data_IF_541761488126
#
_entry.id   IF_541761488126
#
_cell.length_a   1.000
_cell.length_b   1.000
_cell.length_c   1.000
_cell.angle_alpha   90.00
_cell.angle_beta   90.00
_cell.angle_gamma   90.00
#
_symmetry.space_group_name_H-M   'P 1'
#
loop_
_entity.id
_entity.type
_entity.pdbx_description
1 polymer ?
#
# COMPACT_ATOMS: atom_id res chain seq x y z
N UNK A 1 5.91 2.13 -26.78
CA UNK A 1 6.30 2.02 -25.29
C UNK A 1 6.94 0.65 -25.33
N UNK A 2 8.04 0.59 -24.70
CA UNK A 2 8.93 -0.59 -24.34
C UNK A 2 7.85 -1.03 -23.21
N UNK A 3 7.47 -2.57 -23.91
CA UNK A 3 7.05 -3.53 -22.68
C UNK A 3 7.62 -3.65 -20.94
N UNK A 4 9.17 -4.15 -21.48
CA UNK A 4 9.66 -3.89 -20.47
C UNK A 4 10.00 -2.58 -19.57
N UNK A 5 9.99 -1.30 -20.10
CA UNK A 5 9.53 -0.48 -19.03
C UNK A 5 8.26 0.00 -18.31
N UNK A 6 7.23 -0.23 -19.11
CA UNK A 6 5.92 -0.59 -18.48
C UNK A 6 6.25 -1.56 -17.36
N UNK A 7 6.38 -2.71 -17.38
CA UNK A 7 6.60 -3.64 -16.76
C UNK A 7 7.48 -3.29 -15.35
N UNK A 8 8.08 -2.84 -15.57
CA UNK A 8 9.09 -2.21 -14.32
C UNK A 8 8.61 -1.01 -13.68
N UNK A 9 7.57 0.00 -14.20
CA UNK A 9 6.75 1.00 -13.37
C UNK A 9 5.86 0.54 -12.84
N UNK A 10 5.25 -0.45 -13.57
CA UNK A 10 3.99 -1.23 -12.45
C UNK A 10 4.68 -2.44 -11.45
N UNK A 11 6.06 -2.73 -11.60
CA UNK A 11 6.42 -3.58 -10.75
C UNK A 11 7.20 -2.40 -9.44
N UNK A 12 7.79 -1.62 -9.41
CA UNK A 12 7.83 -0.44 -8.83
C UNK A 12 6.56 -0.19 -7.89
N UNK A 13 5.78 0.21 -8.51
CA UNK A 13 4.53 0.16 -7.56
C UNK A 13 3.68 -0.86 -7.03
N UNK A 14 3.91 -1.77 -6.86
CA UNK A 14 3.76 -2.53 -6.09
C UNK A 14 4.81 -2.82 -4.99
N UNK A 15 5.97 -2.61 -5.55
CA UNK A 15 7.02 -2.33 -3.78
C UNK A 15 6.74 -1.44 -3.24
N UNK A 16 6.46 -0.22 -4.02
CA UNK A 16 6.08 1.01 -2.80
C UNK A 16 4.75 0.92 -1.83
N UNK A 17 3.70 0.34 -2.30
CA UNK A 17 2.78 0.19 -1.91
C UNK A 17 2.72 -1.34 -0.78
N UNK A 18 3.67 -2.42 -1.18
CA UNK A 18 3.93 -3.28 -0.35
C UNK A 18 5.17 -2.65 0.70
N UNK A 19 5.68 -1.96 0.87
CA UNK A 19 6.73 -1.72 1.74
C UNK A 19 5.76 -0.48 2.61
N UNK A 20 5.27 0.47 2.36
CA UNK A 20 3.85 1.00 2.99
C UNK A 20 3.25 -0.16 3.86
N UNK A 21 2.63 -0.91 3.37
CA UNK A 21 1.96 -2.33 4.03
C UNK A 21 2.76 -2.59 5.20
N UNK A 22 4.00 -3.03 4.67
CA UNK A 22 5.08 -3.97 5.87
C UNK A 22 4.98 -2.20 7.02
N UNK A 23 5.15 -1.38 7.30
CA UNK A 23 5.61 -0.39 7.99
C UNK A 23 3.62 -0.07 8.77
N UNK A 24 2.56 -0.07 7.90
CA UNK A 24 1.43 0.20 9.15
C UNK A 24 0.89 -1.27 9.46
N UNK A 25 1.17 -2.24 8.65
CA UNK A 25 0.56 -3.48 9.94
C UNK A 25 1.38 -4.01 11.09
N UNK A 26 3.01 -3.25 10.43
CA UNK A 26 3.59 -3.12 12.17
C UNK A 26 3.08 -2.58 13.00
N UNK A 27 2.84 -1.08 12.62
CA UNK A 27 2.59 -0.83 13.44
C UNK A 27 0.97 -0.75 14.32
N UNK A 28 0.28 -1.79 13.41
CA UNK A 28 -1.15 -2.43 14.28
C UNK A 28 -0.86 -3.32 14.73
N UNK A 29 -0.16 -4.19 14.43
CA UNK A 29 0.72 -5.15 15.80
C UNK A 29 1.24 -4.18 17.05
N UNK A 30 1.93 -3.40 16.61
CA UNK A 30 2.52 -2.92 18.27
C UNK A 30 1.33 -2.14 19.29
N UNK A 31 -0.11 -1.10 18.13
CA UNK A 31 -0.69 -0.57 18.79
C UNK A 31 -1.85 -2.03 19.50
N UNK A 32 -1.59 -3.17 19.00
CA UNK A 32 -2.24 -4.36 19.90
C UNK A 32 -1.93 -4.56 20.46
N UNK A 33 -0.18 -4.96 20.82
CA UNK A 33 0.47 -5.17 22.08
C UNK A 33 0.23 -4.01 23.25
N UNK A 34 0.30 -3.07 22.48
CA UNK A 34 0.26 -1.56 23.27
C UNK A 34 -1.22 -1.86 24.43
N UNK A 35 -2.34 -2.20 23.37
CA UNK A 35 -3.83 -2.57 23.93
C UNK A 35 -4.01 -3.56 24.77
N UNK A 36 -3.28 -4.75 24.52
CA UNK A 36 -3.01 -5.82 25.60
C UNK A 36 -2.70 -5.23 26.81
N UNK A 37 -1.51 -4.69 26.88
CA UNK A 37 -0.73 -4.33 28.31
C UNK A 37 -1.56 -3.32 28.72
N UNK A 38 -2.36 -2.34 28.30
CA UNK A 38 -3.26 -1.21 28.91
C UNK A 38 -4.43 -1.18 28.09
N UNK A 39 -5.47 -2.13 29.00
CA UNK A 39 -6.98 -1.89 28.17
C UNK A 39 -7.44 -1.04 28.10
N UNK A 40 -7.05 0.08 28.59
CA UNK A 40 -8.09 1.47 28.98
C UNK A 40 -7.64 2.54 27.87
N UNK A 41 -6.58 1.84 27.31
CA UNK A 41 -5.96 3.36 26.34
C UNK A 41 -6.85 2.49 25.10
N UNK A 42 -8.38 3.06 25.06
CA UNK A 42 -9.02 2.75 23.91
C UNK A 42 -8.79 3.36 22.86
N UNK A 43 -8.29 4.81 22.71
CA UNK A 43 -7.34 5.10 21.50
C UNK A 43 -6.72 3.97 20.49
N UNK A 44 -6.19 3.34 20.96
CA UNK A 44 -5.31 2.18 20.07
C UNK A 44 -6.19 1.54 19.07
N UNK A 45 -7.25 1.26 19.86
CA UNK A 45 -8.20 0.68 18.78
C UNK A 45 -8.66 1.57 18.03
N UNK A 46 -8.37 3.06 17.75
CA UNK A 46 -8.96 3.90 16.47
C UNK A 46 -7.36 3.90 15.81
N UNK A 47 -6.42 3.70 16.44
CA UNK A 47 -5.32 4.16 15.83
C UNK A 47 -4.98 2.85 15.06
N UNK A 48 -5.59 1.43 15.62
CA UNK A 48 -5.25 0.47 14.73
C UNK A 48 -6.62 0.46 13.64
N UNK A 49 -7.71 1.30 13.52
CA UNK A 49 -8.90 1.01 12.39
C UNK A 49 -8.09 2.60 11.23
N UNK A 50 -7.54 3.24 11.53
CA UNK A 50 -7.15 4.14 11.06
C UNK A 50 -6.23 3.55 10.14
N UNK A 51 -5.27 3.20 10.40
CA UNK A 51 -3.80 2.23 10.27
C UNK A 51 -4.63 1.31 9.25
N UNK A 52 -5.23 0.45 9.42
CA UNK A 52 -6.02 -0.89 8.32
C UNK A 52 -6.75 0.21 7.12
N UNK A 53 -7.38 1.42 7.59
CA UNK A 53 -7.86 1.98 6.24
C UNK A 53 -7.26 2.19 5.31
N UNK A 54 -5.90 2.92 6.05
CA UNK A 54 -4.73 3.51 5.07
C UNK A 54 -4.26 2.25 4.87
N UNK A 55 -3.83 1.35 5.12
CA UNK A 55 -3.45 -0.05 4.68
C UNK A 55 -4.31 -0.66 3.17
N UNK A 56 -5.74 -0.92 3.59
CA UNK A 56 -6.36 -1.32 2.47
C UNK A 56 -6.13 -0.22 1.03
N UNK A 57 -6.74 1.04 1.60
CA UNK A 57 -6.95 2.08 0.89
C UNK A 57 -5.94 3.42 0.43
N UNK A 58 -4.82 3.19 1.21
CA UNK A 58 -3.59 4.21 0.82
C UNK A 58 -4.44 5.43 1.50
N UNK A 59 -3.64 6.16 1.30
CA UNK A 59 -3.69 7.56 1.79
C UNK A 59 -3.56 8.90 0.57
N UNK A 60 -3.74 10.02 0.48
CA UNK A 60 -3.30 10.95 -0.17
C UNK A 60 -2.48 11.83 0.70
N UNK A 61 -1.06 11.92 0.31
CA UNK A 61 -0.16 12.90 1.21
C UNK A 61 0.08 14.25 1.18
N UNK A 62 -0.01 14.03 -0.39
CA UNK A 62 0.00 14.96 -1.29
C UNK A 62 -0.89 16.44 -1.47
N UNK A 63 -2.47 15.40 -0.69
CA UNK A 63 -3.50 16.71 -0.72
C UNK A 63 -4.01 16.68 -1.95
N UNK A 64 -3.48 16.20 -3.09
CA UNK A 64 -4.07 16.24 -5.00
C UNK A 64 -5.60 15.68 -4.66
N UNK A 65 -6.14 14.58 -3.99
CA UNK A 65 -7.90 14.53 -3.91
C UNK A 65 -7.48 13.19 -4.38
N UNK A 66 -6.23 12.30 -4.49
CA UNK A 66 -6.24 11.30 -4.95
C UNK A 66 -5.01 10.38 -4.98
N UNK A 67 -4.69 9.09 -4.59
CA UNK A 67 -4.10 8.08 -3.52
C UNK A 67 -3.15 7.72 -4.92
N UNK A 68 -2.10 8.42 -4.55
CA UNK A 68 -0.97 7.60 -5.76
C UNK A 68 -0.27 6.58 -5.91
N UNK A 69 -0.15 5.80 -6.45
CA UNK A 69 0.70 4.43 -6.39
C UNK A 69 2.38 4.90 -6.68
N UNK A 70 2.37 5.50 -5.49
CA UNK A 70 3.79 6.13 -4.81
C UNK A 70 4.08 5.41 -3.33
N UNK A 71 5.34 5.38 -3.22
CA UNK A 71 6.03 5.08 -1.63
C UNK A 71 5.50 6.40 -0.56
N UNK A 72 4.46 5.91 0.53
CA UNK A 72 4.04 6.79 1.50
C UNK A 72 3.19 6.75 1.04
N UNK A 73 1.92 6.92 -0.29
CA UNK A 73 0.60 6.46 0.07
C UNK A 73 -0.09 5.29 -0.35
N UNK A 74 0.51 4.00 -1.28
CA UNK A 74 -0.39 3.48 -1.89
C UNK A 74 -0.84 2.34 -0.91
N UNK A 75 -1.47 1.84 -1.17
CA UNK A 75 -2.05 0.68 -0.26
C UNK A 75 -1.88 -0.95 -1.25
N UNK A 76 -3.12 -1.43 0.05
CA UNK A 76 -3.46 -2.38 -0.73
C UNK A 76 -3.88 -2.82 -2.54
N UNK A 77 -5.26 -2.06 -2.40
CA UNK A 77 -5.50 -1.67 -3.62
C UNK A 77 -5.17 -1.64 -4.86
N UNK A 78 -3.90 -0.48 -4.21
CA UNK A 78 -2.87 0.07 -5.08
C UNK A 78 -1.68 -1.28 -5.97
N UNK A 79 -1.57 -1.74 -4.92
CA UNK A 79 -0.68 -3.38 -4.99
C UNK A 79 -1.72 -3.89 -6.10
N UNK A 80 -2.87 -4.15 -5.32
CA UNK A 80 -3.46 -4.94 -6.83
C UNK A 80 -3.86 -5.13 -7.98
N UNK A 81 -4.04 -3.63 -8.28
CA UNK A 81 -4.02 -2.50 -9.15
C UNK A 81 -2.86 -2.76 -10.29
N UNK A 82 -1.42 -2.70 -9.74
CA UNK A 82 -0.30 -2.33 -10.64
C UNK A 82 -0.29 -3.82 -10.61
N UNK A 83 -0.64 -4.88 -9.91
CA UNK A 83 -0.26 -5.98 -10.09
C UNK A 83 -1.15 -6.66 -11.54
N UNK A 84 -2.45 -6.35 -11.73
CA UNK A 84 -3.31 -6.19 -13.26
C UNK A 84 -2.74 -5.96 -14.09
N UNK A 85 -2.27 -4.71 -14.25
CA UNK A 85 -1.97 -3.95 -15.14
C UNK A 85 -0.86 -4.26 -15.41
N UNK A 86 0.53 -5.11 -15.17
CA UNK A 86 1.32 -6.11 -15.27
C UNK A 86 0.48 -7.41 -16.14
N UNK A 87 -0.33 -8.34 -15.46
CA UNK A 87 -0.96 -8.85 -15.49
C UNK A 87 -1.01 -9.08 -17.38
N UNK A 88 -1.96 -7.81 -17.86
CA UNK A 88 -2.74 -7.37 -19.03
C UNK A 88 -1.84 -6.94 -19.94
N UNK A 89 -0.12 -6.66 -19.70
CA UNK A 89 0.78 -6.54 -20.68
C UNK A 89 1.05 -7.77 -21.46
N UNK A 90 0.29 -7.53 -23.16
CA UNK A 90 0.71 -8.44 -23.41
C UNK A 90 2.70 -8.61 -24.13
N UNK A 91 3.13 -9.90 -24.06
CA UNK A 91 3.81 -9.91 -24.50
C UNK A 91 4.31 -9.77 -25.81
N UNK A 92 5.05 -8.44 -26.33
CA UNK A 92 5.08 -8.29 -28.35
C UNK A 92 6.40 -9.00 -27.82
N UNK A 93 6.54 -9.83 -29.10
CA UNK A 93 7.76 -10.88 -29.25
C UNK A 93 9.43 -9.98 -29.12
N UNK A 94 10.26 -10.44 -28.78
CA UNK A 94 11.59 -9.48 -29.36
C UNK A 94 11.98 -9.64 -30.46
N UNK A 95 12.11 -8.50 -31.26
CA UNK A 95 12.38 -8.59 -32.74
C UNK A 95 13.94 -8.85 -33.14
#
# INVERSE_FOLDING_TARGET
PDTNDTVRKHAQQVIDATDNLTVWLKAIDQDAQSLLANPENTDRARDMLMLSERALNGIDLDHNGHVDLVKGEAGANSAYLAGQAMADLTLLPSA
#
